data_IF_341394407680
#
_entry.id   IF_341394407680
#
_cell.length_a   1.000
_cell.length_b   1.000
_cell.length_c   1.000
_cell.angle_alpha   90.00
_cell.angle_beta   90.00
_cell.angle_gamma   90.00
#
_symmetry.space_group_name_H-M   'P 1'
#
loop_
_entity.id
_entity.type
_entity.pdbx_description
1 polymer ?
#
# COMPACT_ATOMS: atom_id res chain seq x y z
N UNK A 1 18.45 -49.42 -12.92
CA UNK A 1 17.49 -48.81 -11.62
C UNK A 1 18.52 -48.08 -10.70
N UNK A 2 18.53 -46.90 -10.43
CA UNK A 2 18.77 -46.35 -9.72
C UNK A 2 18.09 -45.02 -9.25
N UNK A 3 17.63 -44.86 -8.54
CA UNK A 3 16.49 -43.86 -7.43
C UNK A 3 17.67 -42.81 -6.90
N UNK A 4 17.86 -42.40 -7.72
CA UNK A 4 19.07 -41.18 -6.84
C UNK A 4 17.54 -39.79 -5.91
N UNK A 5 18.20 -40.30 -5.12
CA UNK A 5 16.85 -39.80 -3.58
C UNK A 5 17.13 -38.15 -3.63
N UNK A 6 15.76 -37.44 -4.43
CA UNK A 6 15.98 -36.28 -4.15
C UNK A 6 15.41 -35.53 -3.13
N UNK A 7 16.26 -35.95 -2.14
CA UNK A 7 16.10 -34.97 -1.23
C UNK A 7 16.87 -33.74 -0.63
N UNK A 8 17.85 -33.10 -1.17
CA UNK A 8 18.86 -32.26 -1.22
C UNK A 8 18.11 -31.06 -1.77
N UNK A 9 17.64 -31.16 -3.09
CA UNK A 9 16.77 -30.22 -3.63
C UNK A 9 15.32 -29.18 -3.09
N UNK A 10 14.93 -30.19 -2.43
CA UNK A 10 13.99 -29.59 -2.08
C UNK A 10 13.96 -28.51 -0.65
N UNK A 11 15.19 -28.81 -0.24
CA UNK A 11 15.23 -28.06 1.33
C UNK A 11 15.61 -26.92 0.90
N UNK A 12 16.42 -26.36 -0.38
CA UNK A 12 17.11 -25.19 -0.84
C UNK A 12 15.52 -24.29 -1.31
N UNK A 13 14.98 -25.00 -1.96
CA UNK A 13 14.03 -23.60 -2.65
C UNK A 13 12.52 -23.56 -1.36
N UNK A 14 12.49 -24.32 -0.27
CA UNK A 14 11.91 -23.79 1.05
C UNK A 14 12.78 -22.66 1.16
N UNK A 15 14.06 -22.20 1.69
CA UNK A 15 14.99 -22.06 2.51
C UNK A 15 15.33 -20.50 1.77
N UNK A 16 14.57 -20.35 -0.03
CA UNK A 16 14.95 -19.06 -0.25
C UNK A 16 13.53 -18.48 -0.81
N UNK A 17 12.25 -19.07 -0.57
CA UNK A 17 10.94 -19.00 -0.53
C UNK A 17 10.76 -17.92 1.09
N UNK A 18 10.92 -18.33 1.91
CA UNK A 18 11.46 -18.24 3.24
C UNK A 18 11.40 -16.68 3.16
N UNK A 19 13.00 -16.96 2.91
CA UNK A 19 13.69 -15.17 3.33
C UNK A 19 13.13 -14.03 2.17
N UNK A 20 12.41 -14.47 0.63
CA UNK A 20 11.59 -13.30 -0.20
C UNK A 20 10.19 -13.27 0.99
N UNK A 21 9.80 -13.69 1.64
CA UNK A 21 8.26 -13.64 2.52
C UNK A 21 9.09 -12.36 3.75
N UNK A 22 9.71 -12.62 3.61
CA UNK A 22 10.38 -11.70 5.16
C UNK A 22 10.56 -10.40 4.67
N UNK A 23 11.37 -10.45 3.31
CA UNK A 23 11.97 -9.21 2.60
C UNK A 23 10.65 -8.07 2.26
N UNK A 24 9.64 -8.70 2.44
CA UNK A 24 8.02 -8.44 1.74
C UNK A 24 7.43 -8.00 2.63
N UNK A 25 7.65 -7.82 4.28
CA UNK A 25 7.19 -7.64 4.98
C UNK A 25 7.58 -6.46 5.43
N UNK A 26 8.16 -5.38 5.51
CA UNK A 26 8.77 -3.95 5.57
C UNK A 26 8.28 -2.88 4.37
N UNK A 27 7.43 -3.24 3.45
CA UNK A 27 7.49 -2.23 2.59
C UNK A 27 5.66 -1.43 3.39
N UNK A 28 5.72 0.37 3.68
CA UNK A 28 4.41 0.52 4.25
C UNK A 28 3.55 0.35 3.23
N UNK A 29 2.62 -0.03 3.55
CA UNK A 29 1.35 -0.06 2.47
C UNK A 29 0.33 1.65 2.85
N UNK A 30 0.27 1.70 1.18
CA UNK A 30 -0.40 3.42 1.44
C UNK A 30 -2.11 2.97 1.16
N UNK A 31 -2.56 3.12 2.59
CA UNK A 31 -3.88 2.86 2.85
C UNK A 31 -4.37 4.32 2.99
N UNK A 32 -5.64 4.16 1.80
CA UNK A 32 -6.81 4.94 1.97
C UNK A 32 -7.38 5.26 2.87
N UNK A 33 -7.08 6.46 3.81
CA UNK A 33 -7.62 6.81 5.06
C UNK A 33 -9.29 7.27 4.81
N UNK A 34 -8.72 8.21 3.92
CA UNK A 34 -10.12 9.19 3.25
C UNK A 34 -10.63 9.20 2.08
N UNK A 35 -11.75 9.82 1.20
CA UNK A 35 -12.26 9.98 0.12
C UNK A 35 -13.18 10.45 -0.25
N UNK A 36 -12.88 11.78 -0.46
CA UNK A 36 -13.72 13.22 -1.08
C UNK A 36 -14.10 13.73 -2.36
N UNK A 37 -15.33 13.28 -2.81
CA UNK A 37 -15.42 13.47 -4.12
C UNK A 37 -16.16 15.02 -4.81
N UNK A 38 -16.00 15.82 -5.33
CA UNK A 38 -16.39 16.99 -5.96
C UNK A 38 -16.86 17.22 -7.31
N UNK A 39 -17.92 17.90 -7.64
CA UNK A 39 -18.16 17.93 -9.16
C UNK A 39 -16.85 18.91 -9.43
N UNK A 40 -16.33 18.88 -10.66
CA UNK A 40 -15.65 19.18 -11.76
C UNK A 40 -15.41 19.07 -13.01
N UNK A 41 -16.17 19.80 -13.17
CA UNK A 41 -16.80 19.77 -14.82
C UNK A 41 -16.15 21.08 -16.10
N UNK A 42 -14.95 20.45 -16.94
CA UNK A 42 -14.17 18.99 -17.04
C UNK A 42 -13.39 19.00 -15.98
N UNK A 43 -13.03 17.43 -15.42
CA UNK A 43 -12.43 16.78 -15.00
C UNK A 43 -11.24 16.72 -15.50
N UNK A 44 -10.16 17.77 -15.26
CA UNK A 44 -8.83 17.65 -16.20
C UNK A 44 -8.17 17.40 -14.69
N UNK A 45 -6.82 16.24 -14.97
CA UNK A 45 -6.52 16.11 -13.97
C UNK A 45 -5.56 17.42 -13.12
N UNK A 46 -5.21 17.77 -13.78
CA UNK A 46 -4.19 19.62 -13.34
C UNK A 46 -5.19 20.11 -12.88
N UNK A 47 -6.73 20.13 -13.08
CA UNK A 47 -7.39 21.45 -12.00
C UNK A 47 -7.79 20.39 -10.48
N UNK A 48 -7.71 18.59 -10.40
CA UNK A 48 -8.45 17.82 -9.70
C UNK A 48 -7.90 18.09 -8.99
N UNK A 49 -5.89 18.07 -9.04
CA UNK A 49 -4.97 18.24 -7.94
C UNK A 49 -4.45 19.33 -7.44
N UNK A 50 -5.00 20.48 -8.02
CA UNK A 50 -4.92 21.45 -7.20
C UNK A 50 -6.38 22.10 -6.31
N UNK A 51 -7.47 20.96 -6.84
CA UNK A 51 -8.49 21.35 -6.16
C UNK A 51 -8.80 20.06 -4.75
N UNK A 52 -7.68 18.97 -4.97
CA UNK A 52 -7.63 18.22 -3.83
C UNK A 52 -6.33 18.83 -2.65
N UNK A 53 -5.57 19.51 -3.42
CA UNK A 53 -4.29 20.50 -2.18
C UNK A 53 -5.36 21.50 -1.45
N UNK A 54 -6.65 22.15 -2.12
CA UNK A 54 -7.68 22.94 -1.36
C UNK A 54 -7.97 22.34 -0.40
N UNK A 55 -9.02 21.37 -0.66
CA UNK A 55 -9.62 20.21 -0.31
C UNK A 55 -8.76 20.15 1.06
N UNK A 56 -7.81 19.67 0.88
CA UNK A 56 -6.80 19.40 1.97
C UNK A 56 -6.58 20.32 3.12
N UNK A 57 -6.62 21.46 2.78
CA UNK A 57 -5.96 22.51 3.57
C UNK A 57 -7.43 23.18 4.08
N UNK A 58 -8.68 22.75 3.83
CA UNK A 58 -9.76 23.53 4.02
C UNK A 58 -10.20 22.32 5.34
N UNK A 59 -9.91 21.32 4.63
CA UNK A 59 -10.18 20.06 6.05
C UNK A 59 -9.54 20.09 6.86
N UNK A 60 -8.50 20.91 7.17
CA UNK A 60 -6.74 20.09 7.33
C UNK A 60 -6.53 18.83 7.91
N UNK A 61 -6.32 18.25 6.73
CA UNK A 61 -6.24 16.91 6.40
C UNK A 61 -4.57 16.75 6.77
N UNK A 62 -4.54 15.59 7.48
CA UNK A 62 -2.77 15.52 8.05
C UNK A 62 -2.16 14.66 6.55
N UNK A 63 -2.77 14.14 5.66
CA UNK A 63 -2.29 13.07 4.78
C UNK A 63 -2.07 13.70 3.67
N UNK A 64 -1.45 13.32 2.89
CA UNK A 64 -0.80 13.71 1.20
C UNK A 64 -2.82 12.96 0.33
N UNK A 65 -2.93 14.15 -0.21
CA UNK A 65 -3.67 14.14 -1.42
C UNK A 65 -3.45 13.18 -2.68
N UNK A 66 -3.94 12.50 -3.35
CA UNK A 66 -3.79 11.72 -4.60
C UNK A 66 -5.23 12.20 -5.84
N UNK A 67 -5.04 12.81 -6.63
CA UNK A 67 -6.54 13.20 -7.13
C UNK A 67 -6.73 12.48 -8.27
N UNK A 68 -7.79 12.06 -8.47
CA UNK A 68 -8.53 11.15 -9.23
C UNK A 68 -9.92 11.85 -9.79
N UNK A 69 -9.19 11.77 -11.30
CA UNK A 69 -10.61 11.83 -12.27
C UNK A 69 -11.54 10.35 -12.49
N UNK A 70 -12.78 10.26 -11.48
CA UNK A 70 -13.60 9.00 -11.24
C UNK A 70 -14.27 8.84 -12.78
N UNK A 71 -14.85 10.22 -12.71
CA UNK A 71 -15.58 10.16 -13.61
C UNK A 71 -15.06 11.75 -14.52
N UNK A 72 -15.92 12.33 -15.71
CA UNK A 72 -15.39 12.90 -16.68
C UNK A 72 -15.71 14.27 -16.10
N UNK A 73 -16.61 14.55 -14.66
CA UNK A 73 -17.05 15.91 -14.19
C UNK A 73 -17.09 15.52 -12.46
N UNK A 74 -16.71 14.54 -12.44
CA UNK A 74 -15.96 14.35 -10.60
C UNK A 74 -14.65 14.45 -10.73
N UNK A 75 -13.83 15.26 -9.25
CA UNK A 75 -12.68 15.11 -8.62
C UNK A 75 -12.74 14.29 -7.50
N UNK A 76 -12.18 13.45 -7.89
CA UNK A 76 -12.11 12.33 -6.21
C UNK A 76 -10.41 12.75 -5.80
N UNK A 77 -10.27 13.37 -4.45
CA UNK A 77 -9.10 13.12 -3.46
C UNK A 77 -9.17 12.35 -2.38
N UNK A 78 -8.25 11.64 -3.26
CA UNK A 78 -7.91 10.44 -2.03
C UNK A 78 -6.43 10.78 -0.91
N UNK A 79 -6.86 10.49 0.42
CA UNK A 79 -6.02 10.98 1.10
C UNK A 79 -5.29 9.65 1.99
N UNK A 80 -4.25 9.47 1.33
CA UNK A 80 -3.32 8.42 2.35
C UNK A 80 -2.57 8.26 3.49
N UNK A 81 -2.28 7.24 4.43
CA UNK A 81 -1.29 6.71 5.39
C UNK A 81 -0.57 6.05 4.97
N UNK A 82 0.71 5.96 5.76
CA UNK A 82 1.56 4.83 5.70
C UNK A 82 1.18 3.74 6.64
N UNK A 83 0.70 2.92 6.54
CA UNK A 83 0.67 1.98 7.68
C UNK A 83 1.43 0.91 7.93
N UNK A 84 2.70 1.47 8.69
CA UNK A 84 3.60 0.04 8.66
C UNK A 84 2.55 -1.55 9.66
N UNK A 85 3.47 -2.48 9.08
CA UNK A 85 2.81 -3.80 9.87
C UNK A 85 3.44 -3.33 11.33
N UNK A 86 2.35 -4.36 11.62
CA UNK A 86 3.02 -4.74 13.55
C UNK A 86 4.16 -5.36 13.70
N UNK A 87 5.19 -4.63 15.07
CA UNK A 87 6.11 -5.68 15.18
C UNK A 87 5.96 -7.32 15.67
N UNK A 88 6.90 -8.13 14.55
CA UNK A 88 6.54 -9.53 15.07
C UNK A 88 5.86 -9.81 16.87
N UNK A 89 5.16 -10.78 17.11
CA UNK A 89 5.52 -10.82 18.61
C UNK A 89 7.34 -11.00 19.52
N UNK A 90 7.43 -10.87 20.36
CA UNK A 90 8.03 -11.10 20.85
C UNK A 90 8.57 -12.96 21.19
N UNK A 91 9.50 -13.34 20.13
CA UNK A 91 9.54 -14.63 20.71
C UNK A 91 10.01 -14.99 22.47
N UNK A 92 8.96 -15.51 23.19
CA UNK A 92 8.61 -15.47 24.18
C UNK A 92 9.87 -16.70 24.19
N UNK A 93 11.27 -17.57 24.88
CA UNK A 93 11.69 -18.17 25.26
C UNK A 93 10.85 -19.15 25.96
N UNK A 94 9.77 -20.60 25.09
CA UNK A 94 9.76 -21.26 25.81
C UNK A 94 10.82 -21.88 26.53
N UNK A 95 10.18 -22.14 28.16
CA UNK A 95 11.50 -22.66 28.61
C UNK A 95 11.78 -24.32 28.82
#
# INVERSE_FOLDING_TARGET
MAVIKSNVRRAVCAAALCNLVMASSSQPELVVFDKICVKLDPCAKRNCDIKCVEVGREQKHPYPALAACDKTDECCCRFYHEQHPPPPPPVGNLE
#
